data_IF_511025265627
#
_entry.id   IF_511025265627
#
_cell.length_a   1.000
_cell.length_b   1.000
_cell.length_c   1.000
_cell.angle_alpha   90.00
_cell.angle_beta   90.00
_cell.angle_gamma   90.00
#
_symmetry.space_group_name_H-M   'P 1'
#
loop_
_entity.id
_entity.type
_entity.pdbx_description
1 polymer ?
#
# COMPACT_ATOMS: atom_id res chain seq x y z
N UNK A 1 -1.19 18.00 0.82
CA UNK A 1 -0.40 16.41 0.70
C UNK A 1 -0.63 15.09 0.16
N UNK A 2 0.24 14.88 -0.40
CA UNK A 2 -0.02 13.75 -1.14
C UNK A 2 0.54 12.23 -0.10
N UNK A 3 -0.70 11.33 -0.38
CA UNK A 3 -0.44 9.79 0.79
C UNK A 3 0.36 9.02 0.06
N UNK A 4 1.12 7.87 0.77
CA UNK A 4 1.55 6.91 0.31
C UNK A 4 0.71 5.74 1.02
N UNK A 5 0.88 4.42 -0.29
CA UNK A 5 0.28 3.65 0.08
C UNK A 5 1.34 2.48 -0.48
N UNK A 6 2.00 1.87 0.08
CA UNK A 6 2.83 0.81 -0.24
C UNK A 6 2.43 -0.67 0.10
N UNK A 7 2.69 -1.50 -0.68
CA UNK A 7 1.81 -2.93 -0.48
C UNK A 7 2.70 -3.70 -1.60
N UNK A 8 2.93 -5.38 -1.87
CA UNK A 8 3.68 -5.78 -2.11
C UNK A 8 3.63 -7.64 -1.56
N UNK A 9 3.83 -8.11 -2.24
CA UNK A 9 3.82 -9.78 -1.84
C UNK A 9 4.73 -10.10 -0.41
N UNK A 10 4.09 -10.95 0.37
CA UNK A 10 4.93 -11.59 1.54
C UNK A 10 5.51 -10.01 1.96
N UNK A 11 6.56 -10.37 3.11
CA UNK A 11 7.34 -9.55 3.10
C UNK A 11 7.47 -8.18 2.50
N UNK A 12 7.32 -7.70 1.39
CA UNK A 12 8.39 -6.98 0.60
C UNK A 12 8.02 -5.47 1.13
N UNK A 13 6.31 -4.91 1.30
CA UNK A 13 6.36 -3.86 2.03
C UNK A 13 6.39 -3.83 3.26
N UNK A 14 6.78 -4.44 4.17
CA UNK A 14 6.79 -4.08 5.43
C UNK A 14 8.17 -4.40 5.89
N UNK A 15 8.93 -4.82 4.90
CA UNK A 15 10.61 -5.23 4.40
C UNK A 15 10.87 -3.29 3.81
N UNK A 16 10.51 -3.04 3.09
CA UNK A 16 11.00 -1.53 2.59
C UNK A 16 10.63 -0.44 2.99
N UNK A 17 9.14 -0.73 4.36
CA UNK A 17 8.81 0.21 5.06
C UNK A 17 9.88 0.47 5.86
N UNK A 18 10.32 -0.98 6.75
CA UNK A 18 11.17 -1.03 7.47
C UNK A 18 13.05 -0.07 6.84
N UNK A 19 13.16 -0.47 5.87
CA UNK A 19 14.15 0.46 5.25
C UNK A 19 14.36 1.79 5.20
N UNK A 20 12.85 2.09 4.82
CA UNK A 20 12.74 3.66 4.79
C UNK A 20 12.81 4.21 5.98
N UNK A 21 12.38 3.79 6.91
CA UNK A 21 11.99 4.12 8.68
C UNK A 21 13.55 3.74 9.42
N UNK A 22 14.69 3.15 8.81
CA UNK A 22 15.81 3.45 8.82
C UNK A 22 16.73 4.51 8.81
N UNK A 23 16.54 5.18 7.20
CA UNK A 23 17.03 5.89 6.70
C UNK A 23 16.53 7.47 6.61
N UNK A 24 15.07 7.85 6.57
CA UNK A 24 14.46 8.56 6.37
C UNK A 24 13.19 9.12 7.96
N UNK A 25 13.57 7.96 8.44
CA UNK A 25 12.64 8.47 9.50
C UNK A 25 11.16 7.91 9.78
N UNK A 26 10.47 8.12 10.07
CA UNK A 26 8.96 8.04 10.24
C UNK A 26 8.38 9.44 9.36
N UNK A 27 7.39 8.62 8.06
CA UNK A 27 6.69 8.99 7.56
C UNK A 27 5.34 9.78 7.78
N UNK A 28 4.82 11.36 7.41
CA UNK A 28 3.76 11.44 7.75
C UNK A 28 2.39 10.52 6.70
N UNK A 29 1.87 10.53 6.59
CA UNK A 29 0.40 9.86 5.52
C UNK A 29 1.27 8.26 4.78
N UNK A 30 1.94 7.76 5.29
CA UNK A 30 2.38 6.62 5.13
C UNK A 30 1.61 5.18 5.50
N UNK A 31 0.61 3.90 4.72
CA UNK A 31 0.76 3.34 5.11
C UNK A 31 0.96 1.83 4.76
N UNK A 32 1.07 0.94 5.06
CA UNK A 32 1.75 -0.65 4.68
C UNK A 32 0.61 -1.29 4.46
N UNK A 33 0.26 -2.00 3.41
CA UNK A 33 -0.88 -2.74 3.33
C UNK A 33 -0.22 -4.03 2.74
N UNK A 34 0.16 -4.95 3.61
CA UNK A 34 1.21 -6.57 3.03
C UNK A 34 -0.21 -7.44 2.66
N UNK A 35 0.37 -8.35 1.51
CA UNK A 35 -0.95 -9.32 0.90
C UNK A 35 0.10 -10.82 1.04
N UNK A 36 -0.20 -11.39 2.19
CA UNK A 36 0.25 -12.30 2.90
C UNK A 36 -0.58 -13.54 3.27
N UNK A 37 -0.28 -15.25 2.99
CA UNK A 37 -1.46 -16.24 2.73
C UNK A 37 -2.95 -15.94 3.72
N UNK A 38 -3.10 -15.43 4.55
CA UNK A 38 -4.16 -15.26 5.45
C UNK A 38 -4.94 -14.22 4.87
N UNK A 39 -4.17 -13.21 4.67
CA UNK A 39 -5.08 -11.94 4.40
C UNK A 39 -5.18 -11.92 2.89
N UNK A 40 -4.41 -12.77 2.11
CA UNK A 40 -5.20 -12.86 0.55
C UNK A 40 -6.63 -12.75 0.14
N UNK A 41 -7.65 -12.92 1.21
CA UNK A 41 -9.27 -13.46 1.04
C UNK A 41 -9.71 -11.56 1.41
N UNK A 42 -9.24 -11.29 2.29
CA UNK A 42 -9.78 -9.66 2.21
C UNK A 42 -8.94 -8.47 1.45
N UNK A 43 -8.25 -8.91 0.89
CA UNK A 43 -6.65 -7.99 0.46
C UNK A 43 -7.51 -6.92 -0.04
N UNK A 44 -8.35 -6.99 -1.47
CA UNK A 44 -9.02 -6.06 -1.79
C UNK A 44 -9.38 -5.35 -1.27
N UNK A 45 -10.51 -5.47 -0.07
CA UNK A 45 -11.23 -4.48 0.67
C UNK A 45 -10.16 -4.19 1.84
N UNK A 46 -9.20 -4.89 2.12
CA UNK A 46 -8.03 -4.37 3.06
C UNK A 46 -7.44 -2.44 1.83
N UNK A 47 -7.13 -2.80 0.85
CA UNK A 47 -6.08 -2.05 0.06
C UNK A 47 -7.26 -0.74 -0.42
N UNK A 48 -8.51 -1.24 -0.55
CA UNK A 48 -10.19 -0.32 -0.72
C UNK A 48 -9.65 0.24 0.62
N UNK A 49 -10.23 -0.12 1.40
CA UNK A 49 -10.51 0.57 2.90
C UNK A 49 -8.94 1.77 3.06
N UNK A 50 -7.67 1.49 2.99
CA UNK A 50 -6.63 1.92 3.46
C UNK A 50 -6.68 3.31 2.40
N UNK A 51 -6.79 2.75 1.30
CA UNK A 51 -7.00 4.10 0.05
C UNK A 51 -8.07 5.57 0.59
N UNK A 52 -9.05 4.57 0.49
CA UNK A 52 -10.16 5.47 0.59
C UNK A 52 -10.34 6.34 1.80
N UNK A 53 -9.50 6.46 3.04
CA UNK A 53 -9.21 6.64 4.35
C UNK A 53 -7.64 7.90 4.00
N UNK A 54 -7.09 7.38 3.35
CA UNK A 54 -5.89 8.22 2.91
C UNK A 54 -6.71 9.69 2.16
N UNK A 55 -7.40 9.35 1.04
CA UNK A 55 -8.00 9.71 0.02
C UNK A 55 -9.17 10.91 0.70
N UNK A 56 -9.44 10.78 2.05
CA UNK A 56 -9.93 12.14 3.08
C UNK A 56 -8.87 12.68 3.63
N UNK A 57 -8.33 12.55 3.68
CA UNK A 57 -7.11 13.26 4.88
C UNK A 57 -6.25 13.84 3.76
N UNK A 58 -5.89 13.19 2.23
CA UNK A 58 -4.70 13.75 1.54
C UNK A 58 -4.90 14.31 0.40
N UNK A 59 -4.48 15.50 -0.50
CA UNK A 59 -5.16 15.65 -2.08
C UNK A 59 -4.61 14.43 -2.97
N UNK A 60 -3.84 13.64 -2.60
CA UNK A 60 -3.97 12.31 -3.69
C UNK A 60 -3.24 11.02 -2.74
N UNK A 61 -3.46 10.35 -3.39
CA UNK A 61 -2.76 9.10 -2.78
C UNK A 61 -1.60 8.08 -4.18
N UNK A 62 -0.44 8.00 -3.54
CA UNK A 62 0.27 6.93 -4.55
C UNK A 62 0.28 6.04 -3.83
N UNK A 63 0.23 5.04 -4.85
CA UNK A 63 0.51 3.34 -4.28
C UNK A 63 1.40 2.85 -4.77
N UNK A 64 2.67 2.29 -4.23
CA UNK A 64 3.64 1.56 -5.00
C UNK A 64 3.49 0.01 -4.57
N UNK A 65 3.16 -0.85 -5.87
CA UNK A 65 3.92 -2.23 -5.89
C UNK A 65 5.11 -2.63 -6.25
N UNK A 66 5.29 -4.16 -6.07
CA UNK A 66 6.10 -4.83 -6.42
C UNK A 66 6.31 -5.19 -7.97
N UNK A 67 5.47 -6.02 -8.20
CA UNK A 67 5.27 -7.16 -9.43
C UNK A 67 4.33 -6.36 -10.17
N UNK A 68 4.55 -5.99 -11.45
CA UNK A 68 4.11 -5.69 -12.49
C UNK A 68 2.99 -6.44 -12.85
N UNK A 69 1.43 -6.37 -12.89
CA UNK A 69 0.74 -7.53 -13.07
C UNK A 69 0.83 -8.58 -11.86
N UNK A 70 1.09 -8.64 -10.78
CA UNK A 70 0.64 -9.19 -9.70
C UNK A 70 -0.14 -9.02 -9.26
N UNK A 71 -0.75 -9.86 -8.03
CA UNK A 71 -2.27 -9.40 -7.61
C UNK A 71 -2.64 -8.00 -6.59
N UNK A 72 -1.22 -7.39 -6.14
CA UNK A 72 -1.17 -5.84 -5.67
C UNK A 72 -1.89 -5.01 -6.36
N UNK A 73 -0.67 -5.24 -7.30
CA UNK A 73 -0.88 -4.21 -8.15
C UNK A 73 -2.41 -3.85 -9.26
N UNK A 74 -2.64 -5.55 -9.71
CA UNK A 74 -4.01 -5.51 -10.74
C UNK A 74 -5.08 -5.16 -9.40
N UNK A 75 -4.98 -5.00 -8.69
CA UNK A 75 -5.89 -4.60 -7.58
C UNK A 75 -6.00 -3.06 -7.20
N UNK A 76 -5.02 -2.76 -7.48
CA UNK A 76 -4.56 -0.95 -6.94
C UNK A 76 -5.25 -0.76 -8.56
N UNK A 77 -4.92 -1.09 -9.50
CA UNK A 77 -5.33 -0.83 -10.84
C UNK A 77 -6.90 -0.77 -10.77
N UNK A 78 -7.57 -1.41 -10.33
CA UNK A 78 -8.41 -1.77 -9.75
C UNK A 78 -9.57 -0.24 -9.56
N UNK A 79 -8.98 -0.26 -8.16
CA UNK A 79 -9.40 0.40 -7.15
C UNK A 79 -9.17 1.87 -7.79
N UNK A 80 -8.04 2.37 -8.35
CA UNK A 80 -7.94 3.67 -9.03
C UNK A 80 -8.82 4.29 -10.37
N UNK A 81 -9.12 2.97 -10.71
CA UNK A 81 -10.24 3.32 -11.88
C UNK A 81 -11.96 3.93 -11.16
#
# INVERSE_FOLDING_TARGET
MVGFILTGHGQFAPGLASAIAMVAGDQPAFTVVPFEGDQAASYGEDLRAAITAMREECDGVLVFTDLLGGTPFNQAMMIAQ
#
